data_IF_752131110654
#
_entry.id   IF_752131110654
#
_cell.length_a   1.000
_cell.length_b   1.000
_cell.length_c   1.000
_cell.angle_alpha   90.00
_cell.angle_beta   90.00
_cell.angle_gamma   90.00
#
_symmetry.space_group_name_H-M   'P 1'
#
loop_
_entity.id
_entity.type
_entity.pdbx_description
1 polymer ?
#
# COMPACT_ATOMS: atom_id res chain seq x y z
N UNK A 1 3.63 2.02 6.33
CA UNK A 1 2.17 1.22 5.80
C UNK A 1 1.46 2.56 6.30
N UNK A 2 0.51 2.69 4.46
CA UNK A 2 -0.39 3.26 5.07
C UNK A 2 -1.89 3.03 5.92
N UNK A 3 -2.04 4.63 6.51
CA UNK A 3 -3.44 3.91 7.32
C UNK A 3 -4.17 3.28 7.15
N UNK A 4 -4.36 3.76 5.66
CA UNK A 4 -5.76 2.99 4.64
C UNK A 4 -5.40 1.60 4.91
N UNK A 5 -4.48 1.01 4.72
CA UNK A 5 -4.12 -0.51 4.47
C UNK A 5 -4.23 -1.32 6.08
N UNK A 6 -3.33 -0.42 6.85
CA UNK A 6 -3.78 -1.17 8.53
C UNK A 6 -5.18 -1.06 9.42
N UNK A 7 -5.33 -0.20 8.68
CA UNK A 7 -7.13 -0.61 8.64
C UNK A 7 -7.81 -1.49 8.12
N UNK A 8 -7.20 -1.67 6.72
CA UNK A 8 -8.05 -2.80 6.20
C UNK A 8 -7.62 -4.13 7.17
N UNK A 9 -6.38 -4.22 7.35
CA UNK A 9 -5.73 -5.50 8.11
C UNK A 9 -6.74 -5.40 9.32
N UNK A 10 -7.02 -4.57 9.57
CA UNK A 10 -7.54 -4.25 11.67
C UNK A 10 -8.89 -4.54 11.18
N UNK A 11 -9.94 -4.41 10.11
CA UNK A 11 -10.96 -4.56 10.15
C UNK A 11 -11.38 -6.31 10.02
N UNK A 12 -10.40 -6.94 9.76
CA UNK A 12 -10.44 -7.95 9.19
C UNK A 12 -9.69 -9.06 10.12
N UNK A 13 -8.87 -8.45 11.03
CA UNK A 13 -8.34 -8.96 12.19
C UNK A 13 -7.16 -9.88 11.79
N UNK A 14 -6.98 -9.66 10.24
CA UNK A 14 -5.88 -10.26 9.47
C UNK A 14 -4.38 -9.51 10.39
N UNK A 15 -3.59 -10.46 10.36
CA UNK A 15 -2.09 -10.32 10.32
C UNK A 15 -1.69 -10.61 9.22
N UNK A 16 -0.57 -9.51 8.81
CA UNK A 16 -0.02 -8.92 7.62
C UNK A 16 0.55 -10.25 6.66
N UNK A 17 1.26 -11.00 7.81
CA UNK A 17 1.74 -12.18 7.00
C UNK A 17 0.93 -13.82 6.55
N UNK A 18 -0.05 -13.53 6.82
CA UNK A 18 -1.66 -14.23 6.57
C UNK A 18 -2.00 -14.11 5.14
N UNK A 19 -1.58 -12.95 4.69
CA UNK A 19 -2.41 -12.36 3.25
C UNK A 19 -1.51 -13.45 2.20
N UNK A 20 -2.13 -14.08 1.46
CA UNK A 20 -1.27 -14.52 0.01
C UNK A 20 -0.77 -12.73 -0.93
N UNK A 21 0.22 -13.48 -2.18
CA UNK A 21 0.96 -12.60 -2.36
C UNK A 21 -0.08 -11.65 -3.24
N UNK A 22 -1.27 -12.22 -3.69
CA UNK A 22 -2.28 -11.84 -4.79
C UNK A 22 -3.12 -10.80 -4.10
N UNK A 23 -3.25 -10.46 -2.74
CA UNK A 23 -3.99 -9.81 -2.19
C UNK A 23 -3.61 -8.06 -1.59
N UNK A 24 -2.64 -8.49 -1.79
CA UNK A 24 -1.68 -6.81 -1.47
C UNK A 24 -1.78 -6.27 -2.84
N UNK A 25 -1.59 -6.54 -4.00
CA UNK A 25 -1.93 -5.54 -5.44
C UNK A 25 -3.65 -4.89 -5.38
N UNK A 26 -4.45 -5.70 -4.62
CA UNK A 26 -5.79 -5.64 -4.66
C UNK A 26 -6.08 -4.18 -3.64
N UNK A 27 -5.67 -3.97 -2.68
CA UNK A 27 -5.41 -3.04 -1.50
C UNK A 27 -4.47 -2.10 -1.89
N UNK A 28 -3.44 -2.26 -2.67
CA UNK A 28 -2.67 -1.03 -3.07
C UNK A 28 -3.43 -0.53 -4.28
N UNK A 29 -4.11 -1.42 -5.51
CA UNK A 29 -4.72 -1.01 -6.44
C UNK A 29 -5.52 0.02 -6.02
N UNK A 30 -6.54 -0.34 -5.01
CA UNK A 30 -7.61 0.66 -5.01
C UNK A 30 -7.52 1.37 -3.73
N UNK A 31 -6.35 1.60 -3.01
CA UNK A 31 -5.86 2.83 -2.21
C UNK A 31 -5.12 3.89 -3.25
N UNK A 32 -4.52 3.55 -4.22
CA UNK A 32 -3.79 4.02 -5.47
C UNK A 32 -5.23 4.67 -6.40
N UNK A 33 -5.99 4.26 -7.30
CA UNK A 33 -7.14 4.91 -7.63
C UNK A 33 -7.79 6.03 -6.79
N UNK A 34 -8.33 5.82 -5.33
CA UNK A 34 -8.92 6.74 -4.75
C UNK A 34 -7.61 8.09 -4.38
N UNK A 35 -6.96 7.55 -4.16
CA UNK A 35 -5.91 8.80 -3.98
C UNK A 35 -5.36 9.67 -5.86
N UNK A 36 -5.64 9.17 -6.43
CA UNK A 36 -5.22 9.44 -7.88
C UNK A 36 -6.66 10.19 -8.13
N UNK A 37 -7.52 9.94 -7.79
CA UNK A 37 -8.69 10.40 -8.26
C UNK A 37 -9.34 11.58 -7.23
N UNK A 38 -8.24 11.85 -5.90
CA UNK A 38 -8.35 12.65 -4.99
C UNK A 38 -9.58 12.59 -3.89
N UNK A 39 -9.84 10.53 -3.94
CA UNK A 39 -10.66 10.19 -2.95
C UNK A 39 -10.28 9.70 -1.46
N UNK A 40 -10.11 9.73 -0.35
CA UNK A 40 -10.26 9.24 0.56
C UNK A 40 -10.52 7.91 0.77
N UNK A 41 -9.26 7.06 0.46
CA UNK A 41 -9.62 5.50 0.43
C UNK A 41 -10.55 5.18 1.89
N UNK A 42 -11.78 4.38 1.98
CA UNK A 42 -12.20 4.21 2.94
C UNK A 42 -12.57 2.84 2.82
N UNK A 43 -12.25 1.61 4.17
CA UNK A 43 -12.83 0.20 4.04
C UNK A 43 -13.88 0.12 3.56
N UNK A 44 -14.88 0.75 4.30
CA UNK A 44 -15.89 0.68 3.52
C UNK A 44 -16.65 0.75 2.09
N UNK A 45 -15.59 1.60 1.30
CA UNK A 45 -15.46 1.42 -0.12
C UNK A 45 -14.47 0.22 -0.68
N UNK A 46 -13.68 0.13 0.20
CA UNK A 46 -13.27 -1.50 -0.35
C UNK A 46 -14.20 -2.45 0.03
N UNK A 47 -14.77 -2.74 0.80
CA UNK A 47 -15.69 -3.84 1.12
C UNK A 47 -16.69 -3.95 -0.05
N UNK A 48 -16.88 -2.69 -0.77
CA UNK A 48 -18.18 -2.50 -2.03
C UNK A 48 -17.17 -3.63 -3.00
N UNK A 49 -16.06 -3.35 -3.29
CA UNK A 49 -15.50 -4.46 -4.39
C UNK A 49 -14.73 -5.44 -4.25
N UNK A 50 -14.39 -5.57 -2.73
CA UNK A 50 -13.66 -6.88 -2.33
C UNK A 50 -14.00 -7.80 -0.95
N UNK A 51 -14.15 -8.62 -1.06
CA UNK A 51 -14.38 -9.70 0.26
C UNK A 51 -13.38 -10.33 1.04
N UNK A 52 -12.67 -10.52 1.79
CA UNK A 52 -12.17 -11.60 2.51
C UNK A 52 -12.52 -13.18 1.90
N UNK A 53 -11.41 -13.93 1.59
CA UNK A 53 -11.44 -15.50 1.15
C UNK A 53 -10.41 -15.89 1.70
N UNK A 54 -10.22 -16.98 2.74
CA UNK A 54 -9.70 -18.29 2.99
C UNK A 54 -9.03 -19.41 2.49
N UNK A 55 -7.93 -19.69 1.77
CA UNK A 55 -8.12 -20.63 0.78
C UNK A 55 -6.21 -21.46 0.68
N UNK A 56 -5.74 -22.41 0.90
CA UNK A 56 -4.65 -23.00 0.53
C UNK A 56 -4.04 -22.37 2.03
N UNK A 57 -4.23 -22.30 2.92
CA UNK A 57 -3.89 -21.57 4.28
C UNK A 57 -3.35 -20.14 4.33
N UNK A 58 -4.17 -19.67 3.56
CA UNK A 58 -3.71 -18.14 3.08
C UNK A 58 -5.23 -17.12 3.46
N UNK A 59 -5.00 -16.07 3.86
CA UNK A 59 -6.19 -15.13 3.44
C UNK A 59 -5.82 -14.30 2.03
N UNK A 60 -7.01 -14.02 1.72
CA UNK A 60 -6.71 -13.31 0.38
C UNK A 60 -8.44 -12.03 -0.03
N UNK A 61 -7.99 -11.34 -0.86
CA UNK A 61 -9.32 -10.19 -1.31
C UNK A 61 -9.94 -10.33 -2.51
N UNK A 62 -11.14 -10.82 -2.25
CA UNK A 62 -11.46 -11.53 -3.89
C UNK A 62 -12.56 -10.19 -4.37
N UNK A 63 -12.44 -10.42 -5.41
CA UNK A 63 -13.20 -9.25 -5.94
C UNK A 63 -15.00 -9.79 -5.99
N UNK A 64 -16.03 -8.75 -5.66
CA UNK A 64 -17.12 -8.59 -5.74
C UNK A 64 -17.70 -9.13 -7.26
N UNK A 65 -18.61 -9.29 -7.61
CA UNK A 65 -19.06 -9.69 -9.12
C UNK A 65 -20.96 -9.48 -9.12
N UNK A 66 -21.44 -9.78 -8.37
CA UNK A 66 -22.94 -9.22 -7.92
C UNK A 66 -22.69 -8.19 -7.65
N UNK A 67 -24.02 -7.33 -8.37
CA UNK A 67 -24.25 -6.16 -8.17
C UNK A 67 -23.61 -5.10 -8.43
N UNK A 68 -21.85 -5.32 -8.59
CA UNK A 68 -20.86 -4.43 -8.37
C UNK A 68 -20.25 -4.34 -9.61
N UNK A 69 -20.12 -2.98 -10.33
CA UNK A 69 -19.64 -2.97 -11.86
C UNK A 69 -18.23 -3.09 -11.62
N UNK A 70 -17.47 -3.31 -12.47
CA UNK A 70 -16.16 -3.81 -12.54
C UNK A 70 -15.44 -2.57 -12.61
N UNK A 71 -14.20 -2.93 -11.75
CA UNK A 71 -13.30 -1.91 -11.17
C UNK A 71 -12.35 -1.95 -11.90
N UNK A 72 -11.52 -3.12 -12.30
CA UNK A 72 -10.56 -3.75 -12.11
C UNK A 72 -10.65 -4.86 -13.78
N UNK A 73 -9.89 -3.73 -14.57
CA UNK A 73 -9.88 -4.67 -16.00
C UNK A 73 -9.57 -6.07 -16.26
N UNK A 74 -8.50 -6.24 -15.32
CA UNK A 74 -7.86 -7.81 -15.05
C UNK A 74 -7.90 -8.18 -13.35
N UNK A 75 -8.10 -9.27 -13.13
CA UNK A 75 -7.17 -10.03 -12.14
C UNK A 75 -6.20 -10.50 -12.69
N UNK A 76 -5.10 -10.04 -12.00
CA UNK A 76 -3.36 -10.36 -11.71
C UNK A 76 -3.76 -12.35 -11.63
N UNK A 77 -3.55 -12.70 -12.94
CA UNK A 77 -4.00 -14.34 -12.92
C UNK A 77 -2.57 -15.19 -12.67
N UNK A 78 -1.54 -14.72 -12.26
CA UNK A 78 -0.25 -15.33 -11.29
C UNK A 78 0.64 -13.50 -11.13
N UNK A 79 1.51 -13.94 -10.34
CA UNK A 79 2.25 -12.59 -9.90
C UNK A 79 3.44 -13.70 -10.38
N UNK A 80 3.88 -13.84 -11.73
CA UNK A 80 4.98 -14.32 -12.32
C UNK A 80 6.36 -13.78 -11.36
N UNK A 81 7.46 -14.69 -11.03
CA UNK A 81 8.10 -14.27 -10.12
C UNK A 81 8.07 -13.99 -8.71
N UNK A 82 6.78 -13.67 -8.31
CA UNK A 82 7.07 -13.70 -6.60
C UNK A 82 6.78 -14.77 -5.63
N UNK A 83 6.93 -16.00 -6.23
CA UNK A 83 7.49 -17.05 -5.64
C UNK A 83 8.94 -17.38 -5.50
N UNK A 84 9.53 -16.36 -5.91
CA UNK A 84 11.20 -16.67 -5.48
C UNK A 84 11.56 -15.02 -4.53
N UNK A 85 10.62 -14.47 -4.38
CA UNK A 85 10.85 -13.28 -3.62
C UNK A 85 10.48 -12.85 -2.27
N UNK A 86 11.24 -13.34 -1.58
CA UNK A 86 11.15 -13.35 -0.05
C UNK A 86 10.28 -11.90 0.52
N UNK A 87 9.41 -11.67 1.21
CA UNK A 87 9.43 -10.36 1.68
C UNK A 87 9.80 -9.97 3.35
N UNK A 88 10.86 -9.51 3.52
CA UNK A 88 10.80 -9.33 5.05
C UNK A 88 10.31 -7.92 5.80
N UNK A 89 9.91 -8.94 6.79
CA UNK A 89 8.99 -7.50 7.05
C UNK A 89 9.33 -7.62 8.84
N UNK A 90 9.76 -6.28 8.94
CA UNK A 90 10.39 -6.33 10.15
C UNK A 90 9.16 -6.04 11.21
N UNK A 91 9.95 -6.92 12.51
CA UNK A 91 8.85 -6.93 13.67
C UNK A 91 8.56 -5.18 13.99
N UNK A 92 9.07 -4.48 14.21
CA UNK A 92 8.73 -2.65 14.17
C UNK A 92 8.22 -1.91 13.21
N UNK A 93 7.89 -2.74 11.87
CA UNK A 93 6.98 -2.29 10.89
C UNK A 93 5.41 -3.11 11.16
N UNK A 94 4.73 -3.45 11.83
CA UNK A 94 3.51 -3.78 12.56
C UNK A 94 3.16 -2.84 13.37
N UNK A 95 2.23 -1.89 12.97
CA UNK A 95 2.14 -0.62 13.94
C UNK A 95 0.69 -0.73 14.92
N UNK A 96 0.08 -2.17 14.71
CA UNK A 96 -1.50 -2.57 15.07
C UNK A 96 -1.12 -3.72 15.89
N UNK A 97 -1.48 -3.48 17.04
CA UNK A 97 -1.71 -5.04 17.48
C UNK A 97 -2.90 -6.25 16.18
N UNK A 98 -1.98 -6.91 15.48
CA UNK A 98 -2.71 -7.78 14.59
C UNK A 98 -3.01 -9.27 15.20
N UNK A 99 -4.08 -9.65 15.23
CA UNK A 99 -4.38 -11.42 15.41
C UNK A 99 -4.17 -11.67 14.11
N UNK A 100 -3.54 -13.10 14.83
CA UNK A 100 -2.96 -14.12 14.61
C UNK A 100 -3.93 -15.24 14.29
N UNK A 101 -4.79 -15.06 12.88
CA UNK A 101 -5.86 -15.97 13.06
C UNK A 101 -5.54 -17.59 12.78
N UNK A 102 -6.46 -18.32 13.70
CA UNK A 102 -6.32 -19.77 13.34
C UNK A 102 -7.03 -19.86 12.03
N UNK A 103 -6.81 -21.21 11.87
CA UNK A 103 -7.53 -22.07 10.38
C UNK A 103 -8.67 -21.99 10.56
N UNK A 104 -9.12 -22.13 12.13
CA UNK A 104 -10.75 -22.87 12.34
C UNK A 104 -11.58 -21.27 12.07
N UNK A 105 -10.81 -19.95 12.47
CA UNK A 105 -11.52 -18.90 13.16
C UNK A 105 -12.86 -18.24 11.65
N UNK A 106 -12.02 -18.65 10.50
CA UNK A 106 -13.11 -18.46 9.01
C UNK A 106 -12.78 -17.35 8.75
N UNK A 107 -13.95 -16.57 8.16
CA UNK A 107 -13.29 -15.62 7.49
C UNK A 107 -14.78 -14.39 7.74
N UNK A 108 -13.80 -13.22 9.02
CA UNK A 108 -15.23 -12.07 8.92
C UNK A 108 -15.91 -11.83 7.78
N UNK A 109 -17.81 -11.96 7.72
CA UNK A 109 -18.68 -11.69 7.02
C UNK A 109 -18.57 -10.28 7.29
N UNK A 110 -18.24 -9.13 6.19
CA UNK A 110 -18.60 -7.66 6.60
C UNK A 110 -20.13 -7.99 5.67
N UNK A 111 -20.76 -6.32 6.07
CA UNK A 111 -21.89 -6.46 5.42
C UNK A 111 -21.15 -5.00 4.52
N UNK A 112 -22.13 -5.10 3.17
CA UNK A 112 -21.97 -4.03 2.43
C UNK A 112 -22.43 -2.77 2.33
N UNK A 113 -21.93 -1.41 2.46
CA UNK A 113 -22.87 -0.65 2.28
C UNK A 113 -23.62 -0.16 1.20
N UNK A 114 -24.90 0.45 1.12
CA UNK A 114 -25.33 0.82 -0.16
C UNK A 114 -24.28 2.14 -0.97
N UNK A 115 -24.00 2.00 -2.17
CA UNK A 115 -23.42 2.54 -2.89
C UNK A 115 -23.20 2.74 -4.53
N UNK A 116 -24.67 2.34 -5.24
CA UNK A 116 -25.06 2.90 -6.62
C UNK A 116 -25.21 4.02 -6.80
N UNK A 117 -25.73 4.60 -6.07
CA UNK A 117 -25.91 5.92 -5.87
C UNK A 117 -25.01 7.38 -5.89
N UNK A 118 -24.00 6.68 -4.78
CA UNK A 118 -22.58 7.64 -4.53
C UNK A 118 -21.86 7.73 -5.47
N UNK A 119 -21.19 8.96 -5.21
CA UNK A 119 -20.84 9.91 -6.58
C UNK A 119 -19.08 9.40 -6.41
N UNK A 120 -18.55 9.17 -4.93
CA UNK A 120 -17.29 8.18 -5.47
C UNK A 120 -17.32 6.77 -5.87
N UNK A 121 -18.62 5.86 -5.88
CA UNK A 121 -18.68 4.93 -6.60
C UNK A 121 -18.48 4.80 -8.24
N UNK A 122 -19.14 5.85 -8.68
CA UNK A 122 -19.67 5.97 -10.17
C UNK A 122 -18.33 6.60 -10.87
N UNK A 123 -17.48 7.66 -9.79
CA UNK A 123 -15.98 8.03 -10.02
C UNK A 123 -14.93 6.76 -10.30
N UNK A 124 -14.81 6.07 -9.13
CA UNK A 124 -14.14 4.58 -9.46
C UNK A 124 -14.02 3.60 -10.50
N UNK A 125 -15.70 3.48 -10.72
CA UNK A 125 -16.21 2.61 -11.67
C UNK A 125 -16.26 3.12 -12.57
N UNK A 126 -16.00 4.40 -13.56
CA UNK A 126 -15.91 5.34 -14.66
C UNK A 126 -15.31 4.34 -15.97
N UNK A 127 -14.00 4.08 -15.28
CA UNK A 127 -13.03 3.57 -16.18
C UNK A 127 -12.74 2.75 -15.32
N UNK A 128 -12.55 1.17 -15.78
CA UNK A 128 -11.99 0.02 -14.91
C UNK A 128 -10.44 -0.02 -15.41
N UNK A 129 -9.18 -0.23 -14.45
CA UNK A 129 -8.04 0.09 -14.66
C UNK A 129 -7.38 -1.61 -14.53
N UNK A 130 -6.07 -1.49 -15.17
CA UNK A 130 -5.27 -2.66 -14.75
C UNK A 130 -4.44 -2.65 -13.74
N UNK A 131 -4.54 -3.61 -13.03
CA UNK A 131 -3.42 -3.67 -11.91
C UNK A 131 -2.19 -4.16 -12.61
N UNK A 132 -1.42 -2.87 -11.97
CA UNK A 132 -0.04 -2.86 -13.00
C UNK A 132 0.98 -2.83 -11.41
N UNK A 133 2.30 -3.50 -11.67
CA UNK A 133 3.06 -2.73 -10.95
C UNK A 133 3.68 -1.14 -11.28
N UNK A 134 3.54 -0.30 -10.66
CA UNK A 134 3.71 1.09 -10.47
C UNK A 134 5.10 1.44 -9.77
N UNK A 135 5.60 2.42 -10.56
CA UNK A 135 6.73 3.05 -10.69
C UNK A 135 6.79 3.84 -8.92
N UNK A 136 8.03 3.96 -8.12
CA UNK A 136 8.33 4.66 -6.74
C UNK A 136 7.31 5.79 -6.98
N UNK A 137 7.90 6.71 -7.95
CA UNK A 137 7.66 7.98 -7.77
C UNK A 137 5.97 8.14 -8.20
N UNK A 138 5.34 7.12 -8.72
CA UNK A 138 3.68 7.12 -8.75
C UNK A 138 3.17 6.93 -7.22
N UNK A 139 3.61 5.76 -6.77
CA UNK A 139 3.16 5.36 -5.40
C UNK A 139 3.68 6.82 -4.30
N UNK A 140 4.46 7.62 -4.32
CA UNK A 140 4.97 8.85 -3.71
C UNK A 140 3.97 9.53 -4.32
N UNK A 141 3.70 10.11 -5.44
CA UNK A 141 3.00 11.06 -5.84
C UNK A 141 0.78 11.01 -5.57
N UNK A 142 1.04 9.09 -4.73
CA UNK A 142 -0.49 9.05 -4.67
C UNK A 142 -0.31 8.85 -3.16
N UNK A 143 1.11 9.38 -2.26
CA UNK A 143 1.13 9.57 -0.69
C UNK A 143 0.91 7.94 -0.24
N UNK A 144 1.35 6.90 -1.12
CA UNK A 144 1.17 5.80 -0.81
C UNK A 144 2.89 5.07 -0.52
N UNK A 145 4.08 6.10 -0.67
CA UNK A 145 4.84 5.56 -0.34
C UNK A 145 5.92 6.55 -0.04
N UNK A 146 6.77 6.35 0.96
CA UNK A 146 8.07 7.78 1.38
C UNK A 146 9.24 7.44 0.58
N UNK A 147 9.47 6.32 0.05
CA UNK A 147 10.56 6.14 -0.65
C UNK A 147 11.39 6.88 -1.20
N UNK A 148 10.75 7.75 -2.20
CA UNK A 148 11.60 8.81 -3.58
C UNK A 148 12.04 9.99 -2.35
N UNK A 149 13.37 9.68 -2.44
CA UNK A 149 13.92 10.99 -1.92
C UNK A 149 14.32 11.69 -3.08
N UNK A 150 13.65 13.05 -2.95
CA UNK A 150 14.33 14.65 -3.93
C UNK A 150 15.69 14.95 -3.76
N UNK A 151 15.98 15.62 -4.60
CA UNK A 151 17.39 16.37 -4.59
C UNK A 151 16.85 17.52 -3.82
N UNK A 152 15.53 17.97 -4.06
CA UNK A 152 15.63 19.35 -4.07
C UNK A 152 14.19 19.04 -3.46
N UNK A 153 14.16 19.39 -1.72
CA UNK A 153 13.51 19.28 -0.85
C UNK A 153 11.76 19.68 -1.03
N UNK A 154 11.44 20.84 -1.65
CA UNK A 154 10.24 21.34 -2.71
C UNK A 154 10.13 20.36 -3.98
N UNK A 155 10.18 19.84 -4.35
CA UNK A 155 10.15 18.60 -5.35
C UNK A 155 9.11 17.61 -5.32
N UNK A 156 8.01 17.36 -5.46
CA UNK A 156 6.69 16.54 -6.11
C UNK A 156 7.19 15.43 -7.43
N UNK A 157 6.36 14.76 -7.03
CA UNK A 157 6.23 13.76 -8.50
C UNK A 157 5.23 13.98 -9.49
N UNK A 158 5.19 14.30 -10.46
CA UNK A 158 3.84 14.37 -11.32
C UNK A 158 4.13 13.01 -12.31
N UNK A 159 2.74 13.15 -12.84
CA UNK A 159 2.97 12.46 -14.06
C UNK A 159 2.78 13.13 -15.36
N UNK A 160 3.77 13.42 -16.31
CA UNK A 160 3.88 14.41 -17.44
C UNK A 160 3.54 13.52 -18.93
N UNK A 161 3.29 13.77 -19.83
CA UNK A 161 3.60 14.06 -21.15
C UNK A 161 3.83 15.30 -21.79
N UNK A 162 4.52 15.27 -22.78
CA UNK A 162 4.65 16.55 -23.73
C UNK A 162 4.96 17.81 -22.62
N UNK A 163 5.63 18.06 -21.74
CA UNK A 163 5.64 18.72 -20.49
C UNK A 163 4.68 18.95 -19.99
N UNK A 164 3.81 18.15 -19.77
CA UNK A 164 2.11 18.73 -19.58
C UNK A 164 1.75 18.44 -18.62
N UNK A 165 1.26 18.31 -16.92
CA UNK A 165 1.13 17.40 -16.10
C UNK A 165 -0.30 17.09 -16.21
N UNK A 166 -0.38 15.67 -16.56
CA UNK A 166 -2.25 15.14 -15.84
C UNK A 166 -2.43 14.56 -14.95
N UNK A 167 -3.30 13.22 -14.95
CA UNK A 167 -4.08 12.77 -13.86
C UNK A 167 -3.06 11.41 -13.58
N UNK A 168 -3.05 11.34 -12.46
CA UNK A 168 -2.21 10.12 -11.81
C UNK A 168 -2.67 8.53 -12.58
N UNK A 169 -3.92 8.56 -12.98
CA UNK A 169 -4.60 7.67 -13.57
C UNK A 169 -4.22 7.22 -14.40
N UNK A 170 -3.39 7.92 -15.29
CA UNK A 170 -3.03 7.76 -16.75
C UNK A 170 -1.18 6.84 -16.17
N UNK A 171 -0.76 7.18 -14.96
CA UNK A 171 0.11 5.83 -14.35
C UNK A 171 -0.35 4.22 -14.46
N UNK A 172 -1.58 4.20 -14.68
CA UNK A 172 -2.20 2.57 -14.55
C UNK A 172 -2.72 1.92 -16.31
N UNK A 173 -2.20 3.29 -17.46
CA UNK A 173 -2.33 3.33 -18.76
C UNK A 173 -1.05 3.22 -19.63
N UNK A 174 -0.60 1.88 -19.98
CA UNK A 174 0.41 1.79 -20.52
C UNK A 174 0.31 2.67 -22.09
N UNK A 175 -0.62 2.82 -22.47
CA UNK A 175 -0.77 3.29 -23.83
C UNK A 175 -0.83 4.44 -24.19
N UNK A 176 -0.92 5.39 -22.66
CA UNK A 176 -0.70 6.87 -22.59
C UNK A 176 0.55 7.41 -22.81
N UNK A 177 1.46 6.84 -22.68
CA UNK A 177 2.76 7.31 -23.41
C UNK A 177 3.68 8.44 -22.36
N UNK A 178 2.96 9.19 -20.92
CA UNK A 178 3.95 9.85 -20.57
C UNK A 178 4.53 8.76 -19.72
N UNK A 179 5.14 9.64 -18.71
CA UNK A 179 6.15 9.66 -17.24
C UNK A 179 6.00 9.85 -16.03
N UNK A 180 6.55 9.23 -14.98
CA UNK A 180 6.51 10.04 -13.90
C UNK A 180 7.88 10.73 -13.79
N UNK A 181 7.91 11.97 -14.07
CA UNK A 181 8.73 12.88 -13.81
C UNK A 181 8.75 14.01 -12.22
N UNK A 182 9.82 14.94 -12.00
CA UNK A 182 9.65 15.56 -10.82
C UNK A 182 9.32 16.99 -11.42
N UNK A 183 8.75 17.75 -10.67
CA UNK A 183 7.81 18.92 -10.96
C UNK A 183 8.53 19.73 -9.56
N UNK A 184 9.27 20.95 -9.53
CA UNK A 184 9.41 21.93 -8.29
C UNK A 184 8.01 22.95 -7.82
N UNK A 185 7.61 22.61 -6.68
CA UNK A 185 6.72 23.28 -6.39
C UNK A 185 6.81 24.66 -6.31
N UNK A 186 5.87 25.63 -6.31
CA UNK A 186 5.88 26.96 -6.42
C UNK A 186 6.73 27.57 -4.84
N UNK A 187 7.21 28.97 -4.95
CA UNK A 187 7.13 29.34 -3.79
C UNK A 187 5.85 29.51 -2.24
N UNK A 188 6.32 29.58 -1.52
CA UNK A 188 5.35 28.69 -0.29
C UNK A 188 4.33 27.95 -0.02
N UNK A 189 4.72 26.83 -0.95
CA UNK A 189 3.89 25.85 -0.97
C UNK A 189 4.35 24.99 0.23
N UNK A 190 3.55 24.25 0.97
CA UNK A 190 3.94 22.68 1.50
C UNK A 190 4.83 21.74 0.92
N UNK A 191 5.93 21.21 1.66
CA UNK A 191 6.67 20.17 0.87
C UNK A 191 5.42 19.03 0.61
N UNK A 192 6.35 18.54 -0.48
CA UNK A 192 5.15 17.48 -1.08
C UNK A 192 5.28 16.24 0.30
N UNK A 193 6.49 15.78 0.71
CA UNK A 193 6.42 15.05 2.04
C UNK A 193 5.74 15.02 2.95
N UNK A 194 5.72 16.53 3.58
CA UNK A 194 4.51 16.73 4.42
C UNK A 194 3.16 16.82 4.11
N UNK A 195 2.70 16.82 3.06
CA UNK A 195 1.35 17.11 2.28
C UNK A 195 0.84 15.31 2.82
N UNK A 196 2.11 14.30 2.57
CA UNK A 196 1.66 13.08 2.43
C UNK A 196 1.58 12.41 3.91
N UNK A 197 2.36 12.79 4.95
CA UNK A 197 3.01 12.08 6.03
C UNK A 197 1.78 11.78 6.80
N UNK A 198 0.77 12.21 6.51
CA UNK A 198 -0.04 11.94 7.19
C UNK A 198 -1.25 10.59 7.01
N UNK A 199 -0.97 10.33 5.89
CA UNK A 199 -1.27 9.01 5.11
C UNK A 199 -0.71 7.66 5.69
N UNK A 200 0.22 7.89 6.81
CA UNK A 200 0.85 6.90 7.06
C UNK A 200 0.99 6.47 8.38
N UNK A 201 0.83 5.24 9.26
CA UNK A 201 0.47 4.78 10.42
C UNK A 201 2.09 5.29 11.45
N UNK A 202 2.70 6.36 11.19
CA UNK A 202 4.25 5.77 11.59
C UNK A 202 3.85 6.09 13.09
N UNK A 203 4.72 5.27 14.41
CA UNK A 203 4.78 5.80 15.52
C UNK A 203 5.76 6.58 15.70
N UNK A 204 5.33 8.30 15.98
CA UNK A 204 5.98 9.47 16.46
C UNK A 204 7.47 9.57 15.18
N UNK A 205 8.08 10.85 15.59
CA UNK A 205 9.06 11.53 14.59
C UNK A 205 10.27 11.07 14.72
N UNK A 206 10.49 10.04 15.72
CA UNK A 206 11.50 9.50 16.50
C UNK A 206 12.08 8.21 15.81
N UNK A 207 11.10 7.12 15.25
CA UNK A 207 10.77 6.36 14.08
C UNK A 207 11.42 6.87 12.46
N UNK A 208 10.54 7.72 12.50
CA UNK A 208 10.90 8.24 10.79
C UNK A 208 12.17 8.57 11.09
N UNK A 209 12.89 9.32 11.88
CA UNK A 209 14.41 9.63 11.40
C UNK A 209 15.10 8.42 11.71
N UNK A 210 14.44 7.35 12.36
CA UNK A 210 15.44 5.79 12.64
C UNK A 210 15.42 5.18 11.06
N UNK A 211 14.36 5.68 10.39
CA UNK A 211 14.40 4.73 9.13
C UNK A 211 15.07 5.36 8.07
N UNK A 212 14.63 6.80 7.97
CA UNK A 212 15.84 8.06 7.09
C UNK A 212 17.36 7.84 7.12
N UNK A 213 17.89 7.36 8.63
CA UNK A 213 19.20 6.82 8.90
C UNK A 213 19.67 6.51 8.61
N UNK A 214 19.21 4.73 8.28
CA UNK A 214 19.10 3.48 7.70
C UNK A 214 19.30 3.40 5.96
N UNK A 215 20.81 3.40 5.53
CA UNK A 215 20.79 3.11 4.35
C UNK A 215 20.88 1.57 3.73
N UNK A 216 19.45 1.61 2.54
CA UNK A 216 19.06 0.34 2.14
C UNK A 216 20.64 -0.51 1.75
N UNK A 217 21.05 -1.32 2.64
CA UNK A 217 22.26 -2.09 2.75
C UNK A 217 23.41 -2.14 3.96
N UNK A 218 22.44 -1.16 4.97
CA UNK A 218 24.04 -1.58 6.15
C UNK A 218 23.33 -2.46 7.27
N UNK A 219 24.48 -3.36 6.98
CA UNK A 219 24.07 -4.54 8.68
C UNK A 219 24.27 -3.62 9.62
N UNK A 220 23.32 -3.40 10.70
CA UNK A 220 23.84 -2.80 12.03
C UNK A 220 25.37 -3.24 12.79
N UNK A 221 26.09 -2.52 12.96
CA UNK A 221 27.42 -2.60 13.45
C UNK A 221 26.88 -3.49 15.10
N UNK A 222 26.80 -4.73 15.39
CA UNK A 222 27.23 -5.09 16.87
C UNK A 222 28.24 -4.75 17.33
N UNK A 223 28.13 -3.52 18.30
CA UNK A 223 28.78 -3.50 19.11
C UNK A 223 29.33 -4.63 20.05
N UNK A 224 30.39 -5.06 20.04
CA UNK A 224 30.49 -6.18 20.93
C UNK A 224 31.43 -5.25 22.18
N UNK A 225 30.54 -5.62 23.25
CA UNK A 225 30.88 -5.55 24.45
C UNK A 225 30.10 -7.17 25.10
N UNK A 226 31.44 -7.55 25.45
CA UNK A 226 31.42 -9.38 26.31
C UNK A 226 30.16 -8.58 27.81
N UNK A 227 29.69 -9.32 28.40
CA UNK A 227 29.56 -10.37 29.31
C UNK A 227 28.17 -11.29 29.27
N UNK A 228 28.08 -12.17 29.15
CA UNK A 228 27.55 -13.79 29.71
C UNK A 228 26.23 -13.75 30.28
N UNK A 229 25.50 -13.97 29.82
CA UNK A 229 24.60 -15.36 30.04
C UNK A 229 22.56 -14.58 30.21
N UNK A 230 22.01 -14.91 29.96
CA UNK A 230 20.76 -15.75 29.79
C UNK A 230 19.66 -15.60 28.60
N UNK A 231 19.39 -16.38 27.67
CA UNK A 231 18.34 -16.54 26.70
C UNK A 231 18.87 -15.77 25.18
N UNK A 232 18.56 -16.37 24.27
CA UNK A 232 18.41 -16.04 22.80
C UNK A 232 17.03 -15.20 22.69
N UNK A 233 17.31 -13.49 22.50
CA UNK A 233 16.59 -12.83 21.93
C UNK A 233 16.16 -13.18 20.44
N UNK A 234 16.21 -14.06 20.29
CA UNK A 234 15.64 -14.48 18.31
C UNK A 234 15.01 -12.62 18.23
N UNK A 235 16.06 -12.21 17.22
CA UNK A 235 15.29 -10.86 16.51
C UNK A 235 14.82 -11.66 15.07
N UNK A 236 13.57 -11.90 15.16
CA UNK A 236 12.85 -13.09 14.11
C UNK A 236 11.94 -11.93 13.31
N UNK A 237 13.27 -12.29 12.19
CA UNK A 237 12.56 -12.13 10.84
C UNK A 237 11.26 -12.91 10.06
N UNK A 238 10.32 -12.79 10.05
CA UNK A 238 9.17 -13.40 9.57
C UNK A 238 9.10 -13.47 8.24
N UNK A 239 9.79 -14.71 7.54
CA UNK A 239 9.93 -15.27 6.08
C UNK A 239 8.40 -15.71 5.27
N UNK A 240 7.82 -15.16 4.38
CA UNK A 240 7.04 -14.74 3.69
C UNK A 240 7.31 -15.80 2.03
#
# INVERSE_FOLDING_TARGET
MTKFFGEVLSRYGLHISQINTLGLPRVTHFEFICRAQRLIPLVDMFNVFYYVSHTGGFYSFNSRTANVLPYNKDSPKSLHDCKHKFFYIRRGIIPIDMHYHSNSEGVPKLQVCSHADQQWYKTLTRTPTAMLQLDEKALVATGMSLLWLPKNPRAAPIYAYKDKAYNLMNALDPEVGGEMVTQLLPEGEIPWVEQIQDNFLHPTPESLNTYIAIPTGARPLVSTSSEVGKSPTREGVILL
#
